data_IF_744317492879
#
_entry.id   IF_744317492879
#
_cell.length_a   1.000
_cell.length_b   1.000
_cell.length_c   1.000
_cell.angle_alpha   90.00
_cell.angle_beta   90.00
_cell.angle_gamma   90.00
#
_symmetry.space_group_name_H-M   'P 1'
#
loop_
_entity.id
_entity.type
_entity.pdbx_description
1 polymer ?
#
# COMPACT_ATOMS: atom_id res chain seq x y z
N UNK A 1 -2.51 24.56 43.12
CA UNK A 1 -1.72 23.70 42.30
C UNK A 1 -2.01 23.00 40.98
N UNK A 2 -1.66 23.48 39.50
CA UNK A 2 -2.20 22.73 39.13
C UNK A 2 -2.22 21.26 38.42
N UNK A 3 -2.68 20.53 38.59
CA UNK A 3 -2.91 19.17 38.39
C UNK A 3 -2.49 18.52 36.74
N UNK A 4 -1.75 18.11 37.00
CA UNK A 4 -0.61 17.37 35.54
C UNK A 4 -1.45 16.60 35.31
N UNK A 5 -2.35 16.36 33.83
CA UNK A 5 -3.02 15.39 32.76
C UNK A 5 -1.65 14.74 32.62
N UNK A 6 -2.04 13.52 33.37
CA UNK A 6 -1.08 12.28 32.65
C UNK A 6 -1.80 11.67 31.77
N UNK A 7 -1.19 12.29 30.52
CA UNK A 7 -1.42 11.53 29.00
C UNK A 7 -1.50 9.83 28.88
N UNK A 8 -2.95 9.21 29.06
CA UNK A 8 -2.36 7.86 28.93
C UNK A 8 -2.46 7.96 27.67
N UNK A 9 -1.28 6.83 26.59
CA UNK A 9 -1.37 6.72 25.54
C UNK A 9 -2.55 5.38 25.05
N UNK A 10 -3.36 5.15 24.36
CA UNK A 10 -4.19 4.54 24.18
C UNK A 10 -3.46 3.24 24.21
N UNK A 11 -3.79 1.94 24.74
CA UNK A 11 -3.59 0.68 24.54
C UNK A 11 -3.69 0.40 22.92
N UNK A 12 -2.94 0.49 22.37
CA UNK A 12 -3.15 0.32 20.79
C UNK A 12 -3.66 -1.11 20.46
N UNK A 13 -4.97 -1.43 19.32
CA UNK A 13 -5.11 -2.54 19.06
C UNK A 13 -3.97 -3.54 19.14
N UNK A 14 -4.96 -4.94 19.50
CA UNK A 14 -3.45 -6.38 18.93
C UNK A 14 -3.39 -6.09 17.54
N UNK A 15 -1.99 -6.00 17.17
CA UNK A 15 -1.74 -6.54 15.55
C UNK A 15 -2.10 -7.65 15.37
N UNK A 16 -3.00 -8.09 14.43
CA UNK A 16 -2.59 -9.79 13.67
C UNK A 16 -1.46 -9.79 13.12
N UNK A 17 -0.56 -8.61 12.47
CA UNK A 17 0.40 -9.29 11.65
C UNK A 17 1.84 -8.55 13.05
N UNK A 18 2.23 -9.72 13.15
CA UNK A 18 3.51 -9.57 13.66
C UNK A 18 4.67 -8.61 13.41
N UNK A 19 5.04 -7.78 14.31
CA UNK A 19 6.60 -6.91 13.35
C UNK A 19 7.45 -7.72 13.07
N UNK A 20 7.71 -8.79 13.35
CA UNK A 20 9.21 -9.23 12.12
C UNK A 20 8.17 -9.76 11.17
N UNK A 21 7.10 -9.98 10.81
CA UNK A 21 6.47 -10.19 9.59
C UNK A 21 6.44 -9.05 8.39
N UNK A 22 6.16 -7.55 9.25
CA UNK A 22 6.56 -6.80 8.30
C UNK A 22 7.63 -6.24 8.00
N UNK A 23 8.62 -6.54 8.84
CA UNK A 23 9.99 -6.07 8.36
C UNK A 23 10.82 -7.08 7.32
N UNK A 24 10.12 -8.46 7.12
CA UNK A 24 10.59 -9.10 6.11
C UNK A 24 9.58 -8.88 4.62
N UNK A 25 8.58 -8.71 5.08
CA UNK A 25 7.68 -7.76 3.43
C UNK A 25 8.46 -6.74 3.30
N UNK A 26 8.83 -5.91 4.12
CA UNK A 26 9.09 -4.58 3.81
C UNK A 26 10.70 -5.13 3.13
N UNK A 27 11.82 -5.70 3.48
CA UNK A 27 12.74 -6.30 2.57
C UNK A 27 12.08 -6.87 1.65
N UNK A 28 11.09 -7.79 1.41
CA UNK A 28 10.61 -8.34 0.13
C UNK A 28 10.13 -7.17 -1.45
N UNK A 29 9.82 -6.32 -0.54
CA UNK A 29 9.14 -5.29 -1.12
C UNK A 29 10.06 -4.28 -1.79
N UNK A 30 11.23 -4.02 -1.02
CA UNK A 30 12.53 -3.75 -2.31
C UNK A 30 13.33 -4.74 -3.15
N UNK A 31 12.89 -5.91 -3.08
CA UNK A 31 13.63 -6.78 -4.72
C UNK A 31 12.64 -6.05 -5.73
N UNK A 32 13.34 -6.26 -6.57
CA UNK A 32 12.41 -5.95 -8.22
C UNK A 32 11.48 -6.59 -8.36
N UNK A 33 11.14 -7.45 -7.80
CA UNK A 33 9.94 -8.67 -8.28
C UNK A 33 8.89 -8.07 -6.83
N UNK A 34 8.00 -6.88 -7.40
CA UNK A 34 7.09 -6.02 -6.14
C UNK A 34 6.06 -7.06 -6.53
N UNK A 35 4.59 -6.58 -5.20
CA UNK A 35 3.32 -7.59 -5.37
C UNK A 35 2.53 -7.10 -6.40
N UNK A 36 1.91 -8.27 -6.74
CA UNK A 36 0.77 -7.38 -7.88
C UNK A 36 -0.33 -7.24 -7.36
N UNK A 37 -0.67 -7.63 -5.79
CA UNK A 37 -1.57 -7.11 -5.64
C UNK A 37 -2.01 -7.31 -3.89
N UNK A 38 -2.88 -6.81 -2.96
CA UNK A 38 -2.74 -7.25 -1.65
C UNK A 38 -2.93 -8.91 -1.13
N UNK A 39 -4.00 -9.48 -2.15
CA UNK A 39 -3.88 -11.10 -1.91
C UNK A 39 -2.56 -11.44 -2.38
N UNK A 40 -1.67 -11.74 -2.89
CA UNK A 40 -0.31 -11.38 -3.52
C UNK A 40 0.41 -11.52 -2.03
N UNK A 41 0.12 -10.26 -1.31
CA UNK A 41 0.61 -10.15 -0.30
C UNK A 41 0.67 -11.28 0.59
N UNK A 42 -1.16 -11.47 0.87
CA UNK A 42 -1.40 -12.45 1.82
C UNK A 42 -0.96 -14.03 1.56
N UNK A 43 -1.00 -14.42 0.50
CA UNK A 43 -0.77 -15.71 -0.53
C UNK A 43 1.07 -15.93 0.33
N UNK A 44 1.50 -14.56 0.21
CA UNK A 44 3.21 -14.75 0.17
C UNK A 44 3.08 -14.65 1.94
N UNK A 45 2.68 -13.97 2.88
CA UNK A 45 3.23 -14.19 4.12
C UNK A 45 2.33 -15.64 4.88
N UNK A 46 1.36 -16.07 4.09
CA UNK A 46 0.98 -17.75 4.26
C UNK A 46 2.02 -18.52 3.90
N UNK A 47 2.97 -18.72 3.00
CA UNK A 47 3.62 -19.64 1.96
C UNK A 47 4.64 -19.00 3.08
N UNK A 48 5.73 -18.10 2.75
CA UNK A 48 6.98 -17.84 3.45
C UNK A 48 7.26 -17.65 4.71
N UNK A 49 5.96 -17.37 5.65
CA UNK A 49 5.87 -17.00 7.02
C UNK A 49 5.38 -17.48 8.11
N UNK A 50 4.41 -18.25 7.05
CA UNK A 50 3.13 -19.24 8.35
C UNK A 50 2.36 -18.50 8.98
N UNK A 51 2.55 -16.75 8.10
CA UNK A 51 1.43 -15.96 9.09
C UNK A 51 -0.13 -15.54 7.98
N UNK A 52 -1.46 -15.84 8.86
CA UNK A 52 -2.22 -16.09 7.97
C UNK A 52 -2.52 -14.85 8.72
N UNK A 53 -3.34 -13.78 7.58
CA UNK A 53 -3.36 -12.40 7.88
C UNK A 53 -4.42 -12.53 6.78
N UNK A 54 -5.96 -11.99 7.38
CA UNK A 54 -6.98 -11.49 6.71
C UNK A 54 -6.44 -10.20 5.82
N UNK A 55 -7.13 -9.98 4.81
CA UNK A 55 -7.51 -8.98 3.65
C UNK A 55 -7.27 -7.29 4.32
N UNK A 56 -8.37 -7.34 5.59
CA UNK A 56 -8.80 -5.99 6.41
C UNK A 56 -7.42 -5.70 7.39
N UNK A 57 -6.38 -6.61 7.59
CA UNK A 57 -5.08 -6.62 8.00
C UNK A 57 -4.07 -6.15 7.57
N UNK A 58 -4.08 -6.83 6.09
CA UNK A 58 -3.04 -6.83 4.79
C UNK A 58 -3.22 -5.17 3.98
N UNK A 59 -4.72 -4.85 4.00
CA UNK A 59 -3.96 -3.38 3.36
C UNK A 59 -3.97 -2.51 3.94
N UNK A 60 -4.40 -2.19 5.17
CA UNK A 60 -3.78 -0.83 5.91
C UNK A 60 -2.75 -0.84 6.14
N UNK A 61 -2.05 -2.21 6.44
CA UNK A 61 -0.32 -2.30 6.66
C UNK A 61 0.35 -1.92 5.53
N UNK A 62 -0.02 -2.85 4.19
CA UNK A 62 0.74 -2.05 3.22
C UNK A 62 0.81 -0.75 2.83
N UNK A 63 -0.65 -0.31 2.79
CA UNK A 63 -0.87 1.06 2.49
C UNK A 63 -0.14 2.28 3.62
N UNK A 64 -0.15 2.02 4.71
CA UNK A 64 -0.17 3.28 5.67
C UNK A 64 1.06 2.43 6.34
N UNK A 65 1.38 1.33 6.57
CA UNK A 65 2.57 1.87 6.94
C UNK A 65 4.32 1.31 6.55
N UNK A 66 3.87 0.09 5.44
CA UNK A 66 4.55 0.04 4.52
C UNK A 66 5.26 1.12 3.19
N UNK A 67 3.92 2.10 3.23
CA UNK A 67 3.52 2.96 1.79
C UNK A 67 4.00 2.10 0.36
N UNK A 68 4.02 1.22 0.29
CA UNK A 68 4.52 0.21 -0.33
C UNK A 68 3.41 0.41 -1.39
N UNK A 69 3.80 1.27 -2.76
CA UNK A 69 3.14 0.80 -4.20
C UNK A 69 2.88 -0.44 -4.52
N UNK A 70 1.93 -1.48 -4.11
CA UNK A 70 1.79 -2.59 -4.73
C UNK A 70 1.49 -2.59 -6.60
N UNK A 71 0.52 -1.87 -6.69
CA UNK A 71 0.37 -1.69 -8.12
C UNK A 71 1.33 -0.66 -8.99
N UNK A 72 1.20 -2.05 -9.66
CA UNK A 72 2.53 -2.03 -10.99
C UNK A 72 1.24 -1.17 -11.77
N UNK A 73 2.34 0.09 -12.87
CA UNK A 73 1.49 0.85 -13.48
C UNK A 73 0.33 0.39 -14.02
N UNK A 74 -0.75 0.47 -14.62
CA UNK A 74 -1.74 -0.35 -16.07
C UNK A 74 -1.25 -0.84 -16.81
N UNK A 75 -0.88 -1.41 -17.38
CA UNK A 75 -0.62 -1.78 -18.69
C UNK A 75 -1.31 -0.99 -19.88
N UNK A 76 -0.52 -0.06 -20.43
CA UNK A 76 -1.52 0.63 -22.02
C UNK A 76 -1.08 -0.52 -22.84
N UNK A 77 -2.73 -0.33 -23.60
CA UNK A 77 -3.36 -1.32 -24.35
C UNK A 77 -2.14 -0.62 -25.90
N UNK A 78 -1.53 -2.05 -26.28
CA UNK A 78 -0.89 -1.80 -27.48
C UNK A 78 -1.47 -0.35 -28.89
N UNK A 79 -2.77 -0.67 -29.23
CA UNK A 79 -3.38 0.38 -29.84
C UNK A 79 -3.56 1.76 -29.40
N UNK A 80 -3.60 2.15 -28.10
CA UNK A 80 -3.66 3.41 -27.69
C UNK A 80 -1.98 4.62 -27.74
N UNK A 81 -2.62 5.54 -28.48
CA UNK A 81 -1.68 6.22 -29.25
C UNK A 81 -1.39 7.12 -27.96
N UNK A 82 0.21 7.60 -27.70
CA UNK A 82 0.23 8.36 -26.50
C UNK A 82 0.55 9.90 -27.01
N UNK A 83 0.23 10.09 -28.35
CA UNK A 83 -0.39 11.50 -28.70
C UNK A 83 -1.74 12.26 -28.49
N UNK A 84 -2.33 11.13 -28.79
CA UNK A 84 -4.06 11.26 -28.28
C UNK A 84 -4.48 11.31 -27.09
N UNK A 85 -3.31 10.38 -26.15
CA UNK A 85 -3.44 10.57 -24.85
C UNK A 85 -3.03 11.90 -24.05
N UNK A 86 -1.84 12.69 -24.65
CA UNK A 86 -1.17 13.70 -24.46
C UNK A 86 -2.30 15.25 -24.92
N UNK A 87 -3.03 15.10 -26.00
CA UNK A 87 -3.66 15.95 -25.95
C UNK A 87 -4.89 15.75 -25.38
N UNK A 88 -5.75 14.65 -24.74
CA UNK A 88 -6.46 14.72 -24.20
C UNK A 88 -6.08 14.98 -22.45
N UNK A 89 -4.53 14.72 -22.13
CA UNK A 89 -4.68 15.43 -20.57
C UNK A 89 -4.50 17.29 -20.41
N UNK A 90 -4.16 17.51 -21.80
CA UNK A 90 -4.09 18.90 -22.34
C UNK A 90 -5.50 20.10 -22.21
N UNK A 91 -6.03 18.83 -22.68
CA UNK A 91 -7.50 19.48 -23.15
C UNK A 91 -8.63 19.85 -21.18
N UNK A 92 -8.46 18.57 -20.57
CA UNK A 92 -8.81 18.66 -19.37
C UNK A 92 -7.79 19.74 -18.27
N UNK A 93 -6.46 20.01 -18.30
CA UNK A 93 -6.40 21.05 -17.85
C UNK A 93 -6.49 22.31 -18.01
N UNK A 94 -7.25 22.75 -19.36
CA UNK A 94 -7.30 23.83 -20.12
C UNK A 94 -8.93 24.31 -19.45
N UNK A 95 -9.66 23.27 -19.56
CA UNK A 95 -10.92 23.53 -18.73
C UNK A 95 -11.51 23.86 -17.09
N UNK A 96 -9.83 23.42 -16.51
CA UNK A 96 -10.22 23.72 -15.52
C UNK A 96 -9.78 24.82 -14.45
N UNK A 97 -9.06 25.82 -15.69
CA UNK A 97 -9.21 27.32 -14.95
C UNK A 97 -9.77 28.11 -15.51
N UNK A 98 -10.89 28.25 -15.13
CA UNK A 98 -12.43 28.89 -15.60
C UNK A 98 -13.01 29.14 -14.80
#
# INVERSE_FOLDING_TARGET
MPAMLAVKKPQGGVRVIPQWAETALAKRLQESHGFHSCGAVQQWLAETLGVEAEYHAVDPMTRHRLKAKLKVARPQHDKQDSVQRSAFQQTLQTTSDC
#
